data_IF_589103109984
#
_entry.id   IF_589103109984
#
_cell.length_a   1.000
_cell.length_b   1.000
_cell.length_c   1.000
_cell.angle_alpha   90.00
_cell.angle_beta   90.00
_cell.angle_gamma   90.00
#
_symmetry.space_group_name_H-M   'P 1'
#
loop_
_entity.id
_entity.type
_entity.pdbx_description
1 polymer ?
#
# COMPACT_ATOMS: atom_id res chain seq x y z
N UNK A 1 -1.37 7.20 -6.45
CA UNK A 1 -0.54 6.16 -6.87
C UNK A 1 -1.14 5.20 -5.88
N UNK A 2 -0.85 3.85 -6.70
CA UNK A 2 -1.79 2.64 -5.99
C UNK A 2 -0.44 1.74 -5.93
N UNK A 3 -1.19 0.86 -4.22
CA UNK A 3 -0.11 0.29 -3.57
C UNK A 3 0.91 -0.88 -4.49
N UNK A 4 -0.02 -1.45 -5.60
CA UNK A 4 1.06 -2.12 -6.63
C UNK A 4 2.03 -0.99 -7.60
N UNK A 5 1.82 -0.34 -7.67
CA UNK A 5 2.98 1.06 -8.40
C UNK A 5 3.75 1.75 -7.46
N UNK A 6 3.44 1.62 -6.69
CA UNK A 6 4.40 1.89 -5.11
C UNK A 6 5.57 0.83 -4.95
N UNK A 7 5.04 -0.48 -4.69
CA UNK A 7 5.96 -1.88 -4.90
C UNK A 7 7.27 -1.72 -6.00
N UNK A 8 6.19 -1.85 -6.94
CA UNK A 8 7.37 -1.68 -8.65
C UNK A 8 8.52 -0.59 -8.58
N UNK A 9 7.50 0.90 -8.49
CA UNK A 9 8.70 1.96 -7.85
C UNK A 9 9.54 1.88 -7.00
N UNK A 10 9.31 1.42 -5.92
CA UNK A 10 10.55 1.36 -5.09
C UNK A 10 11.62 0.32 -4.93
N UNK A 11 10.91 -1.52 -5.53
CA UNK A 11 11.40 -1.94 -5.84
C UNK A 11 13.04 -1.68 -6.84
N UNK A 12 12.34 -1.11 -8.43
CA UNK A 12 12.91 -0.83 -8.92
C UNK A 12 14.08 0.00 -9.01
N UNK A 13 13.61 1.08 -8.17
CA UNK A 13 14.75 2.48 -7.64
C UNK A 13 16.08 1.82 -6.62
N UNK A 14 15.19 0.10 -5.66
CA UNK A 14 16.36 -0.17 -4.77
C UNK A 14 17.16 -1.54 -6.15
N UNK A 15 16.76 -1.17 -7.56
CA UNK A 15 18.03 -2.48 -8.16
C UNK A 15 17.59 -3.78 -8.06
N UNK A 16 16.20 -3.91 -7.57
CA UNK A 16 15.85 -5.31 -7.19
C UNK A 16 15.23 -5.78 -8.44
N UNK A 17 15.51 -6.90 -8.53
CA UNK A 17 14.23 -8.10 -9.31
C UNK A 17 13.02 -8.42 -8.08
N UNK A 18 11.99 -8.91 -8.65
CA UNK A 18 10.87 -9.10 -7.77
C UNK A 18 11.37 -10.84 -6.78
N UNK A 19 12.11 -11.87 -7.20
CA UNK A 19 12.34 -12.48 -6.37
C UNK A 19 13.51 -11.90 -5.48
N UNK A 20 14.18 -11.21 -5.42
CA UNK A 20 14.82 -10.89 -4.51
C UNK A 20 14.52 -10.00 -3.35
N UNK A 21 12.93 -8.96 -3.74
CA UNK A 21 12.09 -8.61 -3.10
C UNK A 21 11.55 -9.65 -2.39
N UNK A 22 11.16 -10.62 -2.36
CA UNK A 22 10.07 -11.40 -2.56
C UNK A 22 11.44 -11.84 -1.21
N UNK A 23 12.25 -12.70 -1.43
CA UNK A 23 13.44 -13.08 -0.91
C UNK A 23 13.80 -11.96 0.83
N UNK A 24 13.95 -10.87 0.46
CA UNK A 24 13.95 -10.08 1.56
C UNK A 24 13.25 -9.15 2.39
N UNK A 25 11.78 -9.66 1.95
CA UNK A 25 10.57 -9.70 2.26
C UNK A 25 10.32 -10.49 3.16
N UNK A 26 10.64 -11.80 2.95
CA UNK A 26 9.98 -12.87 3.72
C UNK A 26 8.87 -13.73 3.05
N UNK A 27 8.67 -13.59 1.21
CA UNK A 27 7.82 -14.13 0.73
C UNK A 27 8.02 -14.75 -0.41
N UNK A 28 7.46 -15.02 -1.53
CA UNK A 28 7.69 -15.65 -2.41
C UNK A 28 7.52 -14.75 -3.70
N UNK A 29 8.16 -14.70 -4.68
CA UNK A 29 8.23 -13.97 -5.97
C UNK A 29 7.01 -14.10 -6.77
N UNK A 30 5.79 -14.97 -6.76
CA UNK A 30 4.78 -15.42 -7.68
C UNK A 30 3.71 -14.12 -6.69
N UNK A 31 4.03 -13.85 -5.16
CA UNK A 31 3.01 -12.97 -4.37
C UNK A 31 3.46 -11.47 -4.39
N UNK A 32 4.32 -11.54 -4.84
CA UNK A 32 5.11 -10.03 -5.07
C UNK A 32 4.86 -9.68 -6.51
N UNK A 33 4.71 -10.57 -7.60
CA UNK A 33 4.08 -10.22 -8.96
C UNK A 33 2.83 -10.27 -8.57
N UNK A 34 1.88 -10.91 -7.84
CA UNK A 34 0.10 -10.53 -7.82
C UNK A 34 0.43 -9.13 -7.33
N UNK A 35 0.78 -8.74 -6.30
CA UNK A 35 0.90 -7.36 -5.80
C UNK A 35 1.25 -6.50 -7.04
N UNK A 36 2.33 -6.24 -7.44
CA UNK A 36 2.85 -5.33 -8.69
C UNK A 36 1.84 -5.56 -9.55
N UNK A 37 0.94 -6.50 -10.41
CA UNK A 37 -0.02 -6.74 -11.11
C UNK A 37 -1.14 -6.30 -10.71
N UNK A 38 -1.52 -5.61 -9.41
CA UNK A 38 -2.73 -5.68 -8.52
C UNK A 38 -4.12 -6.57 -8.70
N UNK A 39 -3.38 -7.48 -8.91
CA UNK A 39 -4.19 -9.18 -8.67
C UNK A 39 -4.55 -9.21 -7.11
N UNK A 40 -3.70 -9.27 -6.32
CA UNK A 40 -3.72 -9.09 -4.93
C UNK A 40 -3.78 -7.78 -4.24
N UNK A 41 -4.50 -7.37 -3.78
CA UNK A 41 -4.23 -6.21 -2.25
C UNK A 41 -3.28 -6.61 -1.36
N UNK A 42 -2.09 -6.16 -0.99
CA UNK A 42 -1.38 -5.99 0.15
C UNK A 42 -2.52 -5.22 1.72
N UNK A 43 -2.04 -6.29 2.41
CA UNK A 43 -2.32 -5.15 3.98
C UNK A 43 -1.76 -4.30 3.91
N UNK A 44 -1.81 -3.03 4.87
CA UNK A 44 -0.85 -1.98 5.09
C UNK A 44 0.55 -2.52 6.10
N UNK A 45 0.24 -3.73 6.57
CA UNK A 45 1.53 -4.08 7.15
C UNK A 45 2.49 -4.80 6.22
N UNK A 46 2.13 -5.76 5.58
CA UNK A 46 2.33 -6.27 4.49
C UNK A 46 3.06 -5.15 3.56
N UNK A 47 2.34 -4.10 2.99
CA UNK A 47 2.88 -3.31 2.31
C UNK A 47 4.06 -2.06 3.02
N UNK A 48 3.95 -2.48 4.74
CA UNK A 48 5.17 -2.10 4.83
C UNK A 48 6.82 -2.05 4.91
N UNK A 49 5.97 -3.95 4.94
CA UNK A 49 7.10 -4.74 5.01
C UNK A 49 8.02 -4.94 3.98
N UNK A 50 7.34 -4.94 2.83
CA UNK A 50 7.95 -4.99 1.56
C UNK A 50 8.75 -3.88 1.27
N UNK A 51 8.04 -2.83 1.35
CA UNK A 51 8.96 -1.79 1.28
C UNK A 51 10.06 -1.43 1.93
N UNK A 52 10.11 -2.01 3.13
CA UNK A 52 11.27 -1.96 4.26
C UNK A 52 12.27 -2.65 3.51
N UNK A 53 11.67 -3.95 3.02
CA UNK A 53 12.38 -4.96 2.60
C UNK A 53 13.24 -4.49 1.07
N UNK A 54 12.51 -3.42 0.90
CA UNK A 54 13.28 -2.33 -0.88
C UNK A 54 13.84 -1.50 -0.07
N UNK A 55 13.78 -1.30 1.01
CA UNK A 55 15.25 0.11 1.95
C UNK A 55 13.73 1.75 1.91
N UNK A 56 12.63 1.78 2.03
CA UNK A 56 11.64 2.37 1.51
C UNK A 56 11.00 2.33 3.17
N UNK A 57 10.15 3.30 3.59
CA UNK A 57 9.50 3.72 5.03
C UNK A 57 7.72 4.02 4.25
N UNK A 58 6.78 3.42 5.19
CA UNK A 58 5.39 3.56 4.41
C UNK A 58 4.91 4.76 5.21
N UNK A 59 4.84 5.91 4.62
CA UNK A 59 4.33 7.09 5.87
C UNK A 59 2.89 6.78 5.56
N UNK A 60 1.84 6.90 6.68
CA UNK A 60 0.07 7.13 5.94
C UNK A 60 0.13 8.21 6.75
N UNK A 61 -0.86 9.30 6.71
CA UNK A 61 -1.29 10.70 7.36
C UNK A 61 -2.47 10.74 6.97
N UNK A 62 -3.21 10.68 7.70
CA UNK A 62 -4.57 11.53 7.84
C UNK A 62 -4.59 12.78 7.70
N UNK A 63 -5.07 13.17 6.77
CA UNK A 63 -5.56 14.34 6.76
C UNK A 63 -6.99 14.77 7.14
N UNK A 64 -7.05 16.62 7.90
CA UNK A 64 -8.53 16.80 8.24
C UNK A 64 -9.16 17.02 7.44
N UNK A 65 -10.67 16.22 7.18
CA UNK A 65 -11.92 16.59 6.44
C UNK A 65 -12.31 18.16 6.35
N UNK A 66 -12.39 18.94 5.24
CA UNK A 66 -12.43 20.47 6.00
C UNK A 66 -14.31 19.88 6.34
N UNK A 67 -14.59 20.89 7.50
CA UNK A 67 -16.14 20.50 7.84
C UNK A 67 -17.08 20.95 6.84
N UNK A 68 -17.08 21.29 5.67
CA UNK A 68 -17.74 21.62 4.74
C UNK A 68 -17.88 20.33 3.61
N UNK A 69 -17.19 19.44 3.84
CA UNK A 69 -17.31 17.90 3.08
C UNK A 69 -17.90 17.11 4.04
N UNK A 70 -17.93 17.17 5.05
CA UNK A 70 -18.58 16.19 5.68
C UNK A 70 -19.82 16.17 5.61
N UNK A 71 -20.81 15.55 5.91
CA UNK A 71 -22.37 15.39 5.73
C UNK A 71 -22.69 15.67 6.90
N UNK A 72 -24.07 16.47 6.73
CA UNK A 72 -24.46 17.15 8.16
C UNK A 72 -24.86 16.27 9.39
N UNK A 73 -24.82 16.48 10.34
CA UNK A 73 -25.63 15.20 11.45
C UNK A 73 -26.94 14.90 11.33
N UNK A 74 -27.94 15.84 11.03
CA UNK A 74 -29.13 15.79 10.59
C UNK A 74 -29.14 14.58 9.10
N UNK A 75 -28.32 14.25 8.62
CA UNK A 75 -28.62 13.61 7.37
C UNK A 75 -27.95 12.40 7.49
N UNK A 76 -27.37 11.96 8.73
CA UNK A 76 -26.90 10.69 9.62
C UNK A 76 -28.20 9.81 10.16
N UNK A 77 -29.44 10.84 10.55
CA UNK A 77 -29.98 10.27 11.49
C UNK A 77 -30.51 9.70 10.88
N UNK A 78 -31.13 9.25 9.44
CA UNK A 78 -32.27 8.75 8.62
C UNK A 78 -32.07 7.03 8.42
N UNK A 79 -31.01 6.50 9.11
CA UNK A 79 -30.47 5.35 9.12
C UNK A 79 -30.69 4.49 9.81
N UNK A 80 -31.75 4.86 10.79
CA UNK A 80 -31.59 3.77 12.42
C UNK A 80 -32.77 2.96 12.03
#
# INVERSE_FOLDING_TARGET
MTPAALIRTTRTRAGLTQAELAQRAGTSQPVISAYEHGRRDPSSETLRRVLAAAGARLRLVAEPVRSSDLPRPADLADHA
#
